data_IF_985727733256
#
_entry.id   IF_985727733256
#
_cell.length_a   1.000
_cell.length_b   1.000
_cell.length_c   1.000
_cell.angle_alpha   90.00
_cell.angle_beta   90.00
_cell.angle_gamma   90.00
#
_symmetry.space_group_name_H-M   'P 1'
#
loop_
_entity.id
_entity.type
_entity.pdbx_description
1 polymer ?
#
# COMPACT_ATOMS: atom_id res chain seq x y z
N UNK A 1 3.68 4.10 -18.84
CA UNK A 1 2.68 4.95 -19.06
C UNK A 1 3.48 6.58 -19.44
N UNK A 2 4.04 7.03 -18.77
CA UNK A 2 4.79 8.32 -19.03
C UNK A 2 5.81 8.14 -20.02
N UNK A 3 6.54 7.11 -20.38
CA UNK A 3 7.60 6.86 -21.42
C UNK A 3 6.73 6.89 -22.63
N UNK A 4 6.01 5.87 -22.26
CA UNK A 4 4.98 5.69 -23.72
C UNK A 4 4.11 6.29 -24.46
N UNK A 5 4.04 7.44 -23.57
CA UNK A 5 3.54 8.71 -23.99
C UNK A 5 4.40 9.42 -24.86
N UNK A 6 5.45 9.90 -24.07
CA UNK A 6 6.62 10.59 -24.84
C UNK A 6 7.27 9.63 -26.10
N UNK A 7 6.98 8.19 -26.11
CA UNK A 7 7.61 8.10 -27.27
C UNK A 7 6.46 7.54 -28.29
N UNK A 8 5.34 8.15 -28.37
CA UNK A 8 4.22 8.29 -29.01
C UNK A 8 4.52 9.85 -29.56
N UNK A 9 4.75 10.81 -28.68
CA UNK A 9 5.36 12.19 -29.62
C UNK A 9 6.24 12.10 -30.16
N UNK A 10 7.00 11.23 -30.03
CA UNK A 10 8.51 11.46 -30.76
C UNK A 10 7.83 10.51 -32.21
N UNK A 11 7.51 9.45 -32.61
CA UNK A 11 6.67 8.80 -33.67
C UNK A 11 5.62 9.80 -34.52
N UNK A 12 5.17 10.69 -34.06
CA UNK A 12 4.19 11.67 -34.46
C UNK A 12 5.69 12.84 -35.10
N UNK A 13 6.38 13.32 -34.36
CA UNK A 13 6.83 14.07 -34.57
C UNK A 13 7.89 13.70 -35.40
N UNK A 14 8.71 12.63 -35.80
CA UNK A 14 9.25 11.92 -37.03
C UNK A 14 8.69 11.78 -38.06
N UNK A 15 7.01 11.29 -37.84
CA UNK A 15 6.79 11.10 -39.31
C UNK A 15 6.39 12.73 -39.72
N UNK A 16 5.90 13.90 -38.89
CA UNK A 16 6.46 15.10 -39.73
C UNK A 16 7.62 15.48 -40.19
N UNK A 17 8.63 15.51 -39.81
CA UNK A 17 9.52 15.47 -40.20
C UNK A 17 10.35 14.59 -41.92
N UNK A 18 9.70 13.59 -41.80
CA UNK A 18 9.45 12.63 -42.52
C UNK A 18 8.91 13.36 -44.24
N UNK A 19 7.58 13.68 -43.67
CA UNK A 19 6.72 14.42 -44.67
C UNK A 19 7.39 15.61 -45.03
N UNK A 20 8.33 16.54 -44.79
CA UNK A 20 9.30 17.84 -45.07
C UNK A 20 10.09 17.34 -46.33
N UNK A 21 9.40 17.98 -47.29
CA UNK A 21 10.88 17.69 -48.62
C UNK A 21 11.78 18.51 -48.95
N UNK A 22 11.52 19.01 -47.87
CA UNK A 22 12.79 20.55 -48.27
C UNK A 22 14.14 20.34 -47.15
N UNK A 23 14.36 18.83 -46.48
CA UNK A 23 15.32 18.66 -45.71
C UNK A 23 15.67 17.46 -46.03
N UNK A 24 16.81 17.22 -46.17
CA UNK A 24 17.86 15.99 -46.73
C UNK A 24 17.97 15.04 -45.61
N UNK A 25 18.30 14.09 -45.61
CA UNK A 25 17.77 12.53 -44.40
C UNK A 25 18.80 13.03 -43.66
N UNK A 26 19.99 13.45 -43.80
CA UNK A 26 21.06 13.99 -42.82
C UNK A 26 20.50 14.57 -41.65
N UNK A 27 20.36 16.04 -42.35
CA UNK A 27 19.22 16.69 -41.45
C UNK A 27 17.91 16.60 -40.96
N UNK A 28 16.75 15.45 -41.38
CA UNK A 28 16.08 14.93 -40.58
C UNK A 28 16.26 13.85 -39.78
N UNK A 29 17.66 13.48 -39.75
CA UNK A 29 18.10 12.54 -38.45
C UNK A 29 18.95 13.04 -37.35
N UNK A 30 19.43 14.40 -37.41
CA UNK A 30 19.73 15.63 -36.14
C UNK A 30 18.69 16.00 -35.99
N UNK A 31 17.47 16.40 -36.67
CA UNK A 31 16.16 16.98 -35.59
C UNK A 31 15.52 15.80 -35.19
N UNK A 32 15.33 14.64 -35.66
CA UNK A 32 14.61 13.46 -34.48
C UNK A 32 15.87 13.23 -33.56
N UNK A 33 16.94 13.01 -33.64
CA UNK A 33 18.18 13.17 -32.57
C UNK A 33 17.96 13.88 -31.50
N UNK A 34 17.95 15.45 -31.81
CA UNK A 34 17.80 16.71 -31.24
C UNK A 34 16.83 16.32 -30.18
N UNK A 35 15.71 16.37 -30.87
CA UNK A 35 13.89 15.79 -30.11
C UNK A 35 14.00 15.01 -29.25
N UNK A 36 14.76 14.26 -29.85
CA UNK A 36 14.79 12.88 -28.64
C UNK A 36 15.40 13.12 -27.47
N UNK A 37 16.54 13.53 -27.29
CA UNK A 37 17.45 13.93 -26.45
C UNK A 37 16.46 14.97 -25.55
N UNK A 38 15.95 15.95 -26.13
CA UNK A 38 15.17 17.31 -25.54
C UNK A 38 13.85 16.33 -24.84
N UNK A 39 13.04 15.51 -25.35
CA UNK A 39 12.02 15.13 -24.98
C UNK A 39 12.65 13.76 -23.55
N UNK A 40 13.68 12.69 -24.12
CA UNK A 40 13.99 11.89 -23.03
C UNK A 40 14.82 12.06 -22.19
N UNK A 41 16.04 13.40 -22.21
CA UNK A 41 16.69 14.04 -20.65
C UNK A 41 15.93 13.87 -19.06
N UNK A 42 14.83 14.17 -19.21
CA UNK A 42 14.33 14.62 -17.92
C UNK A 42 14.25 12.84 -17.46
N UNK A 43 13.70 11.90 -18.37
CA UNK A 43 13.70 10.74 -17.99
C UNK A 43 15.05 10.30 -17.69
N UNK A 44 15.63 10.37 -18.48
CA UNK A 44 17.48 9.87 -18.14
C UNK A 44 18.13 10.36 -16.85
N UNK A 45 17.84 11.93 -16.74
CA UNK A 45 18.01 12.32 -15.72
C UNK A 45 17.72 11.44 -14.35
N UNK A 46 16.05 11.21 -14.29
CA UNK A 46 15.46 10.74 -13.21
C UNK A 46 16.22 9.17 -12.66
N UNK A 47 16.32 8.16 -14.31
CA UNK A 47 16.80 7.06 -13.60
C UNK A 47 18.19 7.08 -13.55
N UNK A 48 19.26 7.77 -13.88
CA UNK A 48 20.75 7.96 -13.49
C UNK A 48 20.71 8.55 -12.06
N UNK A 49 19.98 9.33 -11.50
CA UNK A 49 19.67 9.43 -10.34
C UNK A 49 19.08 8.39 -9.49
N UNK A 50 18.18 7.65 -9.90
CA UNK A 50 17.70 6.26 -9.26
C UNK A 50 19.20 5.11 -8.90
N UNK A 51 19.78 5.08 -10.36
CA UNK A 51 21.13 4.21 -10.33
C UNK A 51 21.62 4.40 -9.70
N UNK A 52 22.53 5.79 -9.34
CA UNK A 52 23.53 6.54 -8.48
C UNK A 52 22.89 5.75 -7.34
N UNK A 53 21.25 6.03 -7.10
CA UNK A 53 21.27 6.41 -5.23
C UNK A 53 21.27 4.29 -5.11
N UNK A 54 21.13 3.34 -6.08
CA UNK A 54 21.26 2.11 -5.73
C UNK A 54 22.02 1.39 -5.99
N UNK A 55 23.53 2.24 -6.41
CA UNK A 55 24.30 1.45 -6.86
C UNK A 55 25.58 1.99 -6.08
N UNK A 56 25.36 2.47 -4.49
CA UNK A 56 26.26 2.62 -3.87
C UNK A 56 26.89 1.32 -3.00
N UNK A 57 27.79 1.25 -2.04
CA UNK A 57 28.41 0.16 -1.98
C UNK A 57 27.18 -0.87 -1.27
N UNK A 58 27.26 -1.59 -1.78
CA UNK A 58 25.97 -2.79 -0.92
C UNK A 58 26.47 -3.47 0.80
N UNK A 59 25.22 -3.40 1.31
CA UNK A 59 25.90 -3.27 3.34
C UNK A 59 25.40 -4.61 3.37
N UNK A 60 24.18 -4.87 2.46
CA UNK A 60 23.28 -5.95 2.77
C UNK A 60 23.14 -7.57 2.08
N UNK A 61 23.03 -8.63 2.43
CA UNK A 61 22.83 -9.89 1.41
C UNK A 61 22.27 -9.27 0.29
N UNK A 62 20.51 -8.87 0.78
CA UNK A 62 20.03 -8.45 -0.62
C UNK A 62 20.30 -7.58 -1.34
N UNK A 63 20.96 -6.32 -1.08
CA UNK A 63 21.47 -5.02 -1.39
C UNK A 63 23.00 -5.96 -2.46
N UNK A 64 23.72 -6.73 -2.15
CA UNK A 64 24.56 -7.44 -2.76
C UNK A 64 24.42 -8.44 -4.07
N UNK A 65 22.98 -9.20 -3.80
CA UNK A 65 22.45 -9.70 -4.79
C UNK A 65 21.62 -8.92 -5.69
N UNK A 66 21.18 -7.93 -5.18
CA UNK A 66 20.34 -6.70 -6.37
C UNK A 66 21.38 -5.95 -7.19
N UNK A 67 22.78 -6.00 -6.82
CA UNK A 67 24.06 -5.47 -7.74
C UNK A 67 24.34 -6.40 -8.56
N UNK A 68 24.80 -7.58 -7.98
CA UNK A 68 25.18 -8.84 -9.15
C UNK A 68 24.57 -8.61 -10.11
N UNK A 69 22.86 -9.15 -10.02
CA UNK A 69 21.91 -9.01 -10.70
C UNK A 69 21.74 -8.08 -12.09
N UNK A 70 21.42 -6.79 -11.50
CA UNK A 70 20.96 -5.78 -12.09
C UNK A 70 21.99 -4.52 -12.32
N UNK A 71 22.52 -4.11 -11.54
CA UNK A 71 23.72 -2.85 -11.52
C UNK A 71 24.15 -2.96 -13.31
N UNK A 72 24.61 -3.78 -13.35
CA UNK A 72 25.27 -3.65 -15.08
C UNK A 72 24.17 -3.67 -16.09
N UNK A 73 23.23 -4.73 -16.46
CA UNK A 73 21.64 -4.23 -16.36
C UNK A 73 21.12 -2.84 -17.40
N UNK A 74 21.06 -2.43 -15.57
CA UNK A 74 20.38 -1.11 -15.66
C UNK A 74 21.31 -0.05 -16.16
N UNK A 75 22.99 0.02 -16.15
CA UNK A 75 23.93 0.85 -16.51
C UNK A 75 23.47 0.39 -18.03
N UNK A 76 23.27 -0.54 -18.60
CA UNK A 76 23.36 -0.41 -19.76
C UNK A 76 22.13 -0.13 -20.76
N UNK A 77 21.26 -0.07 -19.89
CA UNK A 77 19.55 0.41 -20.33
C UNK A 77 20.09 1.68 -20.66
N UNK A 78 20.08 2.60 -19.41
CA UNK A 78 20.26 3.89 -19.78
C UNK A 78 21.32 4.16 -20.70
N UNK A 79 22.59 3.71 -20.53
CA UNK A 79 23.48 4.33 -21.76
C UNK A 79 22.58 4.31 -23.17
N UNK A 80 22.20 3.22 -23.51
CA UNK A 80 21.59 2.44 -24.58
C UNK A 80 19.82 3.93 -24.79
N UNK A 81 19.38 3.94 -23.80
CA UNK A 81 18.36 5.10 -23.65
C UNK A 81 18.96 6.31 -23.92
N UNK A 82 20.25 6.74 -23.88
CA UNK A 82 20.66 8.47 -23.96
C UNK A 82 21.61 8.38 -25.50
N UNK A 83 21.27 7.36 -26.35
CA UNK A 83 21.97 7.00 -28.02
C UNK A 83 20.62 7.43 -28.40
N UNK A 84 20.07 8.33 -29.64
CA UNK A 84 18.98 8.80 -30.05
C UNK A 84 19.07 7.32 -30.81
N UNK A 85 17.72 6.71 -31.22
CA UNK A 85 17.62 5.60 -32.36
C UNK A 85 17.64 6.37 -33.57
N UNK A 86 18.98 5.39 -34.76
CA UNK A 86 18.93 5.77 -35.97
C UNK A 86 17.61 5.86 -37.12
N UNK A 87 16.11 5.00 -36.38
CA UNK A 87 15.36 5.15 -37.01
C UNK A 87 14.26 5.13 -36.27
N UNK A 88 13.10 6.38 -36.50
CA UNK A 88 11.54 5.89 -35.81
C UNK A 88 10.92 4.45 -35.49
N UNK A 89 11.06 3.45 -36.28
CA UNK A 89 10.66 2.26 -36.04
C UNK A 89 11.67 1.91 -34.41
N UNK A 90 12.72 2.15 -34.37
CA UNK A 90 12.84 1.41 -33.00
C UNK A 90 12.80 2.06 -31.96
N UNK A 91 12.29 3.37 -31.78
CA UNK A 91 11.49 3.81 -30.53
C UNK A 91 10.23 3.11 -29.52
N UNK A 92 9.89 1.97 -30.27
CA UNK A 92 9.00 0.89 -29.61
C UNK A 92 10.20 0.16 -28.86
N UNK A 93 11.86 -0.06 -29.09
CA UNK A 93 12.41 -1.04 -28.35
C UNK A 93 13.33 -0.50 -27.30
N UNK A 94 13.56 0.62 -27.65
CA UNK A 94 14.21 1.72 -26.51
C UNK A 94 14.24 1.05 -24.67
N UNK A 95 13.22 0.51 -24.49
CA UNK A 95 12.28 0.86 -23.40
C UNK A 95 12.59 -0.86 -23.19
N UNK A 96 12.53 -1.36 -24.08
CA UNK A 96 12.55 -2.99 -23.49
C UNK A 96 13.25 -3.67 -22.71
N UNK A 97 14.39 -2.84 -22.56
CA UNK A 97 15.67 -3.64 -21.58
C UNK A 97 15.60 -3.50 -20.42
N UNK A 98 14.17 -2.12 -20.00
CA UNK A 98 13.55 -1.52 -18.38
C UNK A 98 12.23 -2.75 -18.02
N UNK A 99 12.04 -3.20 -19.66
CA UNK A 99 10.34 -3.98 -19.31
C UNK A 99 11.00 -5.57 -18.68
N UNK A 100 12.55 -6.04 -19.27
CA UNK A 100 12.80 -7.37 -18.93
C UNK A 100 13.29 -6.89 -17.81
N UNK A 101 14.16 -6.10 -17.07
CA UNK A 101 14.89 -6.02 -15.39
C UNK A 101 13.08 -6.01 -14.89
N UNK A 102 11.78 -5.32 -15.47
CA UNK A 102 11.39 -5.40 -14.39
C UNK A 102 10.38 -6.53 -14.46
N UNK A 103 10.34 -7.21 -15.34
CA UNK A 103 9.58 -8.53 -15.51
C UNK A 103 10.26 -9.31 -14.50
N UNK A 104 11.70 -9.30 -13.94
CA UNK A 104 12.30 -10.00 -13.83
C UNK A 104 12.50 -9.76 -12.18
N UNK A 105 12.35 -8.43 -12.11
CA UNK A 105 12.24 -8.47 -10.49
C UNK A 105 10.58 -8.60 -9.47
N UNK A 106 9.44 -8.16 -10.59
CA UNK A 106 8.09 -8.80 -10.21
C UNK A 106 7.95 -10.24 -9.49
N UNK A 107 9.09 -11.01 -9.46
CA UNK A 107 9.08 -12.27 -9.03
C UNK A 107 9.83 -11.94 -7.22
N UNK A 108 10.48 -11.05 -7.05
CA UNK A 108 10.97 -10.98 -6.12
C UNK A 108 10.04 -9.58 -5.33
N UNK A 109 9.26 -8.76 -6.12
CA UNK A 109 8.45 -8.24 -5.64
C UNK A 109 7.01 -8.71 -5.12
N UNK A 110 6.73 -9.87 -5.39
CA UNK A 110 5.77 -10.89 -4.98
C UNK A 110 5.86 -11.57 -3.45
N UNK A 111 7.25 -11.52 -3.16
CA UNK A 111 7.78 -12.26 -1.77
C UNK A 111 6.54 -11.33 -0.33
N UNK A 112 5.97 -11.60 0.29
CA UNK A 112 5.26 -11.34 1.05
C UNK A 112 5.52 -11.44 2.47
N UNK A 113 7.23 -12.52 2.85
CA UNK A 113 7.71 -12.41 3.31
C UNK A 113 9.33 -12.32 3.19
N UNK A 114 10.11 -12.08 3.82
CA UNK A 114 11.56 -11.66 3.96
C UNK A 114 12.51 -12.40 5.18
N UNK A 115 13.55 -12.46 5.14
CA UNK A 115 14.53 -12.69 6.07
C UNK A 115 15.07 -11.23 6.44
N UNK A 116 15.16 -11.03 7.85
CA UNK A 116 15.82 -10.32 8.63
C UNK A 116 17.10 -10.05 8.25
N UNK A 117 17.62 -11.15 8.39
CA UNK A 117 19.49 -11.19 7.96
C UNK A 117 19.89 -11.05 6.69
N UNK A 118 18.76 -11.10 5.70
CA UNK A 118 18.73 -11.19 4.54
C UNK A 118 19.16 -9.16 4.27
N UNK A 119 18.04 -8.14 4.89
CA UNK A 119 18.15 -7.11 4.68
C UNK A 119 18.27 -6.46 5.80
N UNK A 120 19.11 -6.29 7.05
CA UNK A 120 19.01 -5.87 8.28
C UNK A 120 19.90 -6.63 8.73
N UNK A 121 21.21 -7.65 8.42
CA UNK A 121 21.54 -8.37 9.18
C UNK A 121 22.05 -7.91 10.99
N UNK A 122 22.92 -6.85 11.11
CA UNK A 122 23.29 -5.84 12.57
C UNK A 122 21.31 -6.56 13.31
N UNK A 123 20.09 -6.19 12.92
CA UNK A 123 19.03 -6.27 13.76
C UNK A 123 18.71 -7.52 13.73
N UNK A 124 19.01 -8.70 12.96
CA UNK A 124 19.02 -10.54 13.18
C UNK A 124 19.93 -10.66 14.35
N UNK A 125 21.30 -9.91 14.57
CA UNK A 125 22.29 -10.79 15.31
C UNK A 125 22.08 -9.88 16.80
N UNK A 126 20.95 -8.94 16.59
CA UNK A 126 21.26 -8.01 18.50
C UNK A 126 20.37 -9.26 19.06
N UNK A 127 21.05 -9.32 20.38
CA UNK A 127 20.48 -10.47 20.73
C UNK A 127 20.59 -9.24 22.81
N UNK A 128 19.46 -9.06 23.38
CA UNK A 128 19.76 -8.28 24.31
C UNK A 128 20.11 -7.27 24.22
N UNK A 129 19.52 -6.10 24.21
CA UNK A 129 19.64 -4.70 24.39
C UNK A 129 19.01 -3.86 25.55
N UNK A 130 19.87 -2.65 25.80
CA UNK A 130 18.96 -1.51 26.87
C UNK A 130 18.33 -0.58 25.77
N UNK A 131 17.89 -0.93 24.99
CA UNK A 131 16.87 -0.29 23.83
C UNK A 131 15.64 -0.16 25.13
N UNK A 132 14.81 0.44 25.16
CA UNK A 132 13.44 0.30 25.51
C UNK A 132 12.90 -0.19 24.08
N UNK A 133 11.54 -0.73 24.76
CA UNK A 133 10.76 -0.72 23.55
C UNK A 133 9.71 0.34 23.00
N UNK A 134 9.67 0.35 22.19
CA UNK A 134 9.28 1.48 21.50
C UNK A 134 7.67 1.92 21.68
N UNK A 135 7.63 3.00 22.17
CA UNK A 135 5.88 3.74 22.72
C UNK A 135 5.81 2.85 24.08
N UNK A 136 6.46 2.25 24.71
CA UNK A 136 6.15 1.66 26.65
C UNK A 136 6.87 2.37 26.73
N UNK A 137 7.83 3.37 26.86
CA UNK A 137 9.06 4.21 27.84
C UNK A 137 7.88 4.76 28.85
N UNK A 138 7.10 5.17 28.48
CA UNK A 138 5.81 6.13 29.29
C UNK A 138 5.59 5.40 30.50
N UNK A 139 5.68 4.18 30.23
CA UNK A 139 5.13 3.33 32.30
C UNK A 139 5.80 3.63 33.04
N UNK A 140 7.17 4.43 33.18
CA UNK A 140 7.50 5.57 34.49
C UNK A 140 7.08 6.45 34.78
N UNK A 141 6.58 7.17 34.28
CA UNK A 141 6.15 8.49 34.50
C UNK A 141 4.89 8.43 35.28
N UNK A 142 3.98 7.87 35.06
CA UNK A 142 2.35 7.50 35.99
C UNK A 142 2.81 6.72 37.07
N UNK A 143 3.96 6.03 37.72
CA UNK A 143 4.03 5.12 38.81
C UNK A 143 3.87 5.37 39.76
N UNK A 144 2.87 6.77 40.21
CA UNK A 144 1.95 7.09 41.64
C UNK A 144 1.05 6.28 41.55
N UNK A 145 0.34 5.80 40.53
CA UNK A 145 -1.39 5.40 40.57
C UNK A 145 -1.79 4.15 40.11
N UNK A 146 -0.94 3.20 39.85
CA UNK A 146 -1.00 1.65 38.85
C UNK A 146 -0.71 0.69 40.22
N UNK A 147 -1.33 0.99 41.02
CA UNK A 147 -0.78 -0.25 42.54
C UNK A 147 -1.02 -1.53 42.31
N UNK A 148 -1.08 -2.22 40.73
CA UNK A 148 -1.58 -3.53 40.84
C UNK A 148 -0.74 -4.60 39.89
N UNK A 149 0.39 -4.22 38.92
CA UNK A 149 1.31 -4.55 37.82
C UNK A 149 2.51 -4.55 38.50
N UNK A 150 3.01 -5.98 38.60
CA UNK A 150 4.34 -5.97 39.22
C UNK A 150 5.61 -5.15 39.14
N UNK A 151 6.83 -4.85 39.67
CA UNK A 151 7.41 -4.18 39.54
C UNK A 151 8.70 -4.20 38.52
N UNK A 152 8.14 -4.46 37.40
CA UNK A 152 8.92 -4.81 35.93
C UNK A 152 9.57 -3.23 35.88
N UNK A 153 10.37 -3.15 35.13
CA UNK A 153 11.30 -2.04 34.90
C UNK A 153 11.21 -1.99 33.32
N UNK A 154 11.60 -0.89 32.90
CA UNK A 154 11.29 -0.72 31.67
C UNK A 154 11.80 -2.10 30.08
N UNK A 155 10.52 -2.46 29.59
CA UNK A 155 10.84 -3.53 29.18
C UNK A 155 11.35 -2.75 27.50
N UNK A 156 12.51 -3.83 27.53
CA UNK A 156 13.42 -3.72 26.62
C UNK A 156 13.62 -4.78 25.02
N UNK A 157 14.00 -4.23 24.47
CA UNK A 157 14.03 -4.89 23.48
C UNK A 157 14.95 -6.16 23.32
N UNK A 158 14.72 -7.52 23.58
CA UNK A 158 15.65 -8.57 23.24
C UNK A 158 15.99 -9.13 22.02
N UNK A 159 15.08 -8.89 21.10
CA UNK A 159 15.79 -9.20 20.06
C UNK A 159 14.54 -9.05 18.70
N UNK A 160 15.00 -9.50 17.08
CA UNK A 160 13.87 -9.20 16.37
C UNK A 160 13.69 -10.47 16.01
N UNK A 161 12.46 -10.84 15.51
CA UNK A 161 11.99 -11.82 15.01
C UNK A 161 12.79 -11.85 13.83
N UNK A 162 12.63 -13.44 13.29
CA UNK A 162 13.70 -13.87 11.98
C UNK A 162 12.94 -12.95 10.73
N UNK A 163 11.62 -13.39 10.71
CA UNK A 163 10.61 -13.01 9.55
C UNK A 163 9.80 -11.58 9.39
N UNK A 164 9.99 -11.13 8.50
CA UNK A 164 9.40 -9.81 7.95
C UNK A 164 8.22 -9.81 7.29
N UNK A 165 6.95 -9.40 7.28
CA UNK A 165 5.73 -9.69 6.46
C UNK A 165 5.78 -8.87 5.75
N UNK A 166 5.73 -9.07 4.47
CA UNK A 166 5.35 -7.82 3.64
C UNK A 166 3.40 -6.99 3.16
N UNK A 167 2.86 -6.27 3.72
CA UNK A 167 1.63 -6.43 3.33
C UNK A 167 1.67 -5.77 1.77
N UNK A 168 0.38 -6.88 1.25
CA UNK A 168 -0.05 -6.38 0.01
C UNK A 168 -0.84 -5.00 -0.31
N UNK A 169 -0.03 -4.06 -0.18
CA UNK A 169 -0.99 -2.50 -0.48
C UNK A 169 -0.41 -1.72 -0.92
N UNK A 170 -0.21 -0.50 -1.69
CA UNK A 170 0.11 0.55 -2.36
C UNK A 170 1.47 0.58 -1.93
N UNK A 171 1.06 0.73 -0.55
CA UNK A 171 2.78 1.62 0.31
C UNK A 171 3.91 0.29 0.24
N UNK A 172 2.92 -0.61 0.38
CA UNK A 172 3.97 -2.10 1.11
C UNK A 172 4.13 -1.98 2.26
N UNK A 173 3.69 -1.19 3.29
CA UNK A 173 4.42 -1.01 5.01
C UNK A 173 5.00 -2.85 5.30
N UNK A 174 6.01 -2.95 6.00
CA UNK A 174 6.52 -4.25 6.69
C UNK A 174 5.97 -4.12 8.21
N UNK A 175 5.55 -5.60 8.21
CA UNK A 175 5.04 -5.97 9.38
C UNK A 175 6.39 -6.71 10.30
N UNK A 176 6.96 -6.21 11.48
CA UNK A 176 7.84 -6.49 11.96
C UNK A 176 7.40 -7.07 13.65
N UNK A 177 8.14 -8.16 14.37
CA UNK A 177 8.02 -8.32 15.56
C UNK A 177 9.23 -8.55 16.24
N UNK A 178 8.91 -7.66 17.33
CA UNK A 178 10.29 -7.50 18.74
C UNK A 178 10.18 -8.88 19.87
N UNK A 179 11.11 -9.19 20.56
CA UNK A 179 10.60 -9.91 21.73
C UNK A 179 11.02 -8.78 22.59
N UNK A 180 10.57 -8.73 24.01
CA UNK A 180 10.55 -8.51 24.65
C UNK A 180 11.37 -8.96 25.73
N UNK A 181 11.99 -7.99 26.57
CA UNK A 181 12.93 -8.48 28.00
C UNK A 181 11.70 -9.16 29.10
N UNK A 182 10.85 -8.87 29.21
CA UNK A 182 9.35 -10.03 29.74
C UNK A 182 8.91 -10.81 29.00
N UNK A 183 9.46 -11.05 27.87
CA UNK A 183 9.27 -12.42 27.40
C UNK A 183 7.86 -12.62 26.57
N UNK A 184 7.59 -11.11 26.09
CA UNK A 184 6.26 -10.95 25.56
C UNK A 184 6.78 -10.40 24.00
N UNK A 185 5.72 -10.92 23.27
CA UNK A 185 5.72 -10.57 21.46
C UNK A 185 5.59 -9.12 21.15
N UNK A 186 6.00 -8.23 20.82
CA UNK A 186 5.80 -6.47 20.32
C UNK A 186 5.61 -6.88 18.88
N UNK A 187 4.64 -6.48 18.07
CA UNK A 187 4.26 -6.69 16.83
C UNK A 187 4.35 -4.73 16.39
N UNK A 188 4.91 -4.60 15.23
CA UNK A 188 5.17 -3.08 14.72
C UNK A 188 4.62 -2.83 13.04
N UNK A 189 4.48 -2.34 12.47
CA UNK A 189 3.78 -1.85 11.41
C UNK A 189 5.12 -0.92 11.18
N UNK A 190 5.85 -1.29 10.04
CA UNK A 190 7.46 -0.07 9.26
C UNK A 190 6.45 0.74 8.43
N UNK A 191 6.40 1.77 8.34
CA UNK A 191 6.30 2.78 6.97
C UNK A 191 7.60 3.25 7.20
N UNK A 192 7.69 3.07 5.58
CA UNK A 192 8.48 4.11 4.95
C UNK A 192 8.24 5.06 4.10
N UNK A 193 8.61 6.33 3.43
CA UNK A 193 8.62 7.09 3.01
C UNK A 193 7.16 8.21 3.63
N UNK A 194 6.75 8.17 5.07
CA UNK A 194 6.12 8.88 5.26
C UNK A 194 5.70 8.96 6.70
N UNK A 195 5.66 10.53 6.80
CA UNK A 195 5.98 11.76 8.16
C UNK A 195 4.85 11.01 9.12
N UNK A 196 5.21 10.28 10.28
CA UNK A 196 4.68 9.70 11.06
C UNK A 196 3.91 10.56 11.97
N UNK A 197 4.56 11.92 12.25
CA UNK A 197 4.21 13.22 13.25
C UNK A 197 3.23 13.61 14.19
N UNK A 198 2.77 13.86 12.73
CA UNK A 198 1.09 14.24 12.82
C UNK A 198 -0.14 12.71 13.33
N UNK A 199 0.13 12.02 12.98
CA UNK A 199 -0.13 10.39 13.82
C UNK A 199 -0.15 10.61 14.98
N UNK A 200 1.55 10.95 15.49
CA UNK A 200 2.09 10.49 16.81
C UNK A 200 1.35 11.45 17.69
N UNK A 201 0.56 12.83 17.19
CA UNK A 201 0.51 13.70 18.23
C UNK A 201 -1.16 14.22 18.29
N UNK A 202 -2.01 12.82 17.47
CA UNK A 202 -3.03 12.51 17.24
C UNK A 202 -2.67 11.41 18.28
N UNK A 203 -1.90 10.36 18.70
CA UNK A 203 -2.03 9.25 19.37
C UNK A 203 -2.13 9.99 20.95
N UNK A 204 -1.05 11.20 20.79
CA UNK A 204 -0.84 11.85 22.61
C UNK A 204 -1.90 12.81 22.79
N UNK A 205 -2.64 13.48 21.86
CA UNK A 205 -4.30 13.77 22.63
C UNK A 205 -5.33 13.12 22.76
N UNK A 206 -5.13 11.65 22.44
CA UNK A 206 -6.23 10.64 22.42
C UNK A 206 -5.72 10.54 24.04
N UNK A 207 -4.85 10.19 24.55
CA UNK A 207 -3.83 9.51 25.18
C UNK A 207 -4.14 11.23 26.64
N UNK A 208 -3.93 12.50 26.17
CA UNK A 208 -4.55 13.27 26.99
C UNK A 208 -5.86 13.49 27.22
N UNK A 209 -7.12 13.33 26.28
CA UNK A 209 -8.35 13.03 26.73
C UNK A 209 -8.67 11.88 27.81
N UNK A 210 -7.97 10.57 27.39
CA UNK A 210 -7.81 9.36 28.39
C UNK A 210 -7.75 10.31 29.82
N UNK A 211 -6.95 10.96 30.29
CA UNK A 211 -6.76 11.35 31.47
C UNK A 211 -7.57 12.22 31.85
N UNK A 212 -8.57 13.08 31.22
CA UNK A 212 -9.52 13.64 31.51
C UNK A 212 -11.00 12.72 31.81
N UNK A 213 -11.03 11.94 31.18
CA UNK A 213 -12.02 10.55 30.92
C UNK A 213 -11.74 10.24 32.55
N UNK A 214 -10.45 9.38 33.03
CA UNK A 214 -10.19 9.21 33.76
C UNK A 214 -10.57 9.99 35.25
N UNK A 215 -10.15 11.16 35.37
CA UNK A 215 -10.63 11.70 36.31
C UNK A 215 -11.85 12.48 36.80
N UNK A 216 -12.85 12.33 35.85
CA UNK A 216 -14.33 12.38 36.38
C UNK A 216 -14.69 10.81 36.79
N UNK A 217 -15.59 10.57 37.67
CA UNK A 217 -16.11 9.01 38.59
C UNK A 217 -17.15 8.72 38.04
N UNK A 218 -17.55 8.91 37.02
CA UNK A 218 -18.72 8.80 36.19
C UNK A 218 -18.67 8.37 35.33
N UNK A 219 -17.34 8.60 34.38
CA UNK A 219 -16.71 8.13 33.35
C UNK A 219 -15.98 7.20 33.41
N UNK A 220 -15.11 6.70 35.03
CA UNK A 220 -14.17 5.93 35.28
C UNK A 220 -14.82 5.11 35.74
N UNK A 221 -16.07 4.88 36.51
CA UNK A 221 -16.60 3.64 37.03
C UNK A 221 -17.16 2.94 35.65
N UNK A 222 -17.54 3.37 34.30
CA UNK A 222 -17.57 2.89 33.56
C UNK A 222 -16.51 2.16 32.46
N UNK A 223 -15.54 3.11 33.00
CA UNK A 223 -14.42 2.20 32.34
C UNK A 223 -14.08 2.87 30.89
N UNK A 224 -14.76 3.89 31.11
CA UNK A 224 -14.72 4.75 29.57
C UNK A 224 -13.44 5.07 29.24
N UNK A 225 -12.75 4.87 27.98
CA UNK A 225 -11.77 5.42 27.01
C UNK A 225 -11.64 5.26 25.99
N UNK A 226 -10.84 6.08 25.57
CA UNK A 226 -10.64 5.64 24.00
C UNK A 226 -9.30 5.01 23.51
N UNK A 227 -9.29 3.87 22.82
CA UNK A 227 -8.56 3.54 22.53
C UNK A 227 -7.01 4.23 21.45
N UNK A 228 -5.59 3.71 21.86
CA UNK A 228 -5.02 4.46 21.23
C UNK A 228 -4.05 3.64 20.84
N UNK A 229 -2.73 3.43 20.20
CA UNK A 229 -1.84 2.76 20.01
C UNK A 229 -0.44 3.62 19.78
N UNK A 230 0.52 3.28 20.04
CA UNK A 230 1.80 3.83 20.03
C UNK A 230 2.22 4.00 18.41
N UNK A 231 3.03 5.28 18.47
CA UNK A 231 2.99 5.53 17.42
C UNK A 231 5.22 6.19 17.46
N UNK A 232 6.07 5.48 16.67
CA UNK A 232 7.21 6.07 17.17
C UNK A 232 8.21 6.52 15.81
N UNK A 233 7.55 7.85 15.64
CA UNK A 233 8.19 8.41 14.34
C UNK A 233 10.02 8.43 14.84
N UNK A 234 10.64 7.18 13.45
CA UNK A 234 12.15 7.73 13.49
C UNK A 234 12.52 8.23 12.44
N UNK A 235 12.27 9.08 12.01
CA UNK A 235 12.47 10.23 11.13
C UNK A 235 11.53 11.24 10.29
N UNK A 236 11.44 12.06 9.38
CA UNK A 236 10.46 12.55 8.85
C UNK A 236 10.15 12.01 7.37
N UNK A 237 10.53 10.39 7.53
CA UNK A 237 10.05 9.67 6.24
C UNK A 237 9.83 8.21 6.54
N UNK A 238 10.04 7.91 8.17
CA UNK A 238 9.76 6.27 8.09
C UNK A 238 9.43 6.54 9.89
N UNK A 239 8.45 6.04 10.18
CA UNK A 239 8.45 5.42 11.73
C UNK A 239 7.54 3.93 11.93
N UNK A 240 7.48 3.98 13.02
CA UNK A 240 6.66 2.54 13.78
C UNK A 240 4.97 3.16 13.90
N UNK A 241 4.37 1.64 13.85
CA UNK A 241 2.79 2.20 14.43
C UNK A 241 2.40 0.73 14.90
N UNK A 242 2.12 0.56 15.97
CA UNK A 242 1.99 -0.42 16.70
C UNK A 242 0.97 -1.11 16.43
N UNK A 243 1.12 -2.49 16.06
CA UNK A 243 0.16 -3.31 15.11
C UNK A 243 -0.49 -3.79 16.62
N UNK A 244 -2.42 -3.38 16.25
CA UNK A 244 -3.33 -3.97 17.28
C UNK A 244 -4.14 -5.11 16.48
N UNK A 245 -3.73 -5.85 17.82
CA UNK A 245 -4.13 -7.14 17.44
C UNK A 245 -5.74 -7.31 18.02
N UNK A 246 -6.72 -8.57 17.32
CA UNK A 246 -7.53 -8.60 17.49
C UNK A 246 -8.90 -7.43 16.96
N UNK A 247 -8.73 -6.72 16.22
CA UNK A 247 -9.61 -6.11 15.43
C UNK A 247 -10.17 -6.63 13.99
N UNK A 248 -11.53 -6.39 14.11
CA UNK A 248 -12.15 -6.15 12.48
C UNK A 248 -12.45 -4.95 12.51
N UNK A 249 -12.52 -5.57 10.69
CA UNK A 249 -12.97 -3.84 10.04
C UNK A 249 -14.36 -4.04 9.76
N UNK A 250 -15.14 -2.87 9.99
CA UNK A 250 -16.85 -3.40 9.67
C UNK A 250 -16.74 -3.71 8.42
N UNK A 251 -15.67 -3.09 7.37
CA UNK A 251 -15.70 -3.80 6.21
C UNK A 251 -15.72 -4.88 5.69
N UNK A 252 -14.55 -5.59 6.78
CA UNK A 252 -14.86 -7.21 6.71
C UNK A 252 -15.83 -8.02 7.09
N UNK A 253 -16.86 -7.36 7.99
CA UNK A 253 -18.03 -7.95 8.49
C UNK A 253 -18.81 -7.87 7.48
N UNK A 254 -19.52 -6.91 6.84
CA UNK A 254 -19.64 -6.71 5.58
C UNK A 254 -19.60 -7.49 4.28
N UNK A 255 -17.94 -7.94 3.98
CA UNK A 255 -17.78 -8.42 3.04
C UNK A 255 -17.57 -10.26 3.33
N UNK A 256 -17.97 -10.50 4.30
CA UNK A 256 -17.85 -11.68 5.05
C UNK A 256 -19.27 -12.10 4.56
N UNK A 257 -20.12 -11.33 5.42
CA UNK A 257 -21.82 -11.59 5.01
C UNK A 257 -22.15 -11.52 3.58
N UNK A 258 -21.67 -10.37 2.36
CA UNK A 258 -21.53 -11.32 0.90
C UNK A 258 -21.21 -12.15 0.45
N UNK A 259 -19.93 -12.57 0.82
CA UNK A 259 -19.32 -14.26 0.64
C UNK A 259 -20.49 -15.10 1.18
N UNK A 260 -20.73 -14.85 2.35
CA UNK A 260 -21.92 -16.15 2.80
C UNK A 260 -23.32 -16.05 1.86
N UNK A 261 -24.18 -14.63 1.59
CA UNK A 261 -25.04 -14.98 0.68
C UNK A 261 -25.07 -15.19 -0.92
N UNK A 262 -23.88 -15.06 -0.80
CA UNK A 262 -23.08 -15.79 -2.59
C UNK A 262 -23.54 -16.81 -2.74
N UNK A 263 -22.99 -17.51 -1.46
CA UNK A 263 -22.55 -19.08 -1.17
C UNK A 263 -23.85 -19.89 -1.46
N UNK A 264 -24.39 -19.31 -0.15
CA UNK A 264 -25.55 -20.00 -0.40
C UNK A 264 -27.03 -19.52 -1.47
N UNK A 265 -27.05 -18.60 -2.02
CA UNK A 265 -27.17 -18.56 -3.19
C UNK A 265 -26.97 -19.59 -4.69
N UNK A 266 -25.94 -19.64 -4.82
CA UNK A 266 -25.02 -20.87 -4.96
C UNK A 266 -24.95 -22.47 -5.18
N UNK A 267 -25.57 -22.41 -4.27
CA UNK A 267 -25.79 -24.10 -3.52
C UNK A 267 -27.08 -23.95 -3.50
N UNK A 268 -28.26 -23.44 -3.32
CA UNK A 268 -29.67 -23.04 -3.96
C UNK A 268 -29.83 -23.31 -5.60
N UNK A 269 -29.20 -22.79 -6.25
CA UNK A 269 -28.93 -22.48 -7.71
C UNK A 269 -28.28 -23.90 -8.48
N UNK A 270 -27.29 -25.06 -7.60
CA UNK A 270 -26.86 -25.88 -8.11
C UNK A 270 -27.79 -27.09 -7.89
N UNK A 271 -28.73 -27.22 -6.99
CA UNK A 271 -29.86 -28.12 -6.81
C UNK A 271 -30.87 -28.63 -7.82
N UNK A 272 -31.03 -27.27 -8.62
CA UNK A 272 -32.22 -27.49 -9.88
C UNK A 272 -31.50 -27.71 -11.29
N UNK A 273 -30.35 -27.59 -11.19
CA UNK A 273 -28.93 -27.85 -12.48
C UNK A 273 -27.94 -28.79 -12.33
N UNK A 274 -27.78 -30.40 -12.35
CA UNK A 274 -26.96 -31.11 -11.82
C UNK A 274 -25.30 -30.80 -12.46
N UNK A 275 -25.05 -29.28 -12.61
CA UNK A 275 -23.53 -29.01 -13.13
C UNK A 275 -22.85 -28.83 -11.86
N UNK A 276 -21.87 -29.50 -11.98
CA UNK A 276 -21.01 -29.16 -10.59
C UNK A 276 -19.67 -28.82 -10.85
N UNK A 277 -19.67 -27.58 -11.35
CA UNK A 277 -18.49 -26.70 -11.87
C UNK A 277 -18.50 -25.26 -10.94
N UNK A 278 -17.58 -25.89 -9.23
CA UNK A 278 -17.28 -25.03 -7.94
C UNK A 278 -16.30 -23.34 -8.66
N UNK A 279 -17.09 -22.63 -9.36
CA UNK A 279 -16.36 -21.40 -8.97
C UNK A 279 -16.27 -20.78 -7.96
N UNK A 280 -15.86 -20.46 -7.49
CA UNK A 280 -15.84 -19.28 -6.31
C UNK A 280 -16.64 -18.45 -6.34
N UNK A 281 -17.80 -18.03 -5.75
CA UNK A 281 -18.55 -16.75 -5.74
C UNK A 281 -17.38 -16.02 -5.97
N UNK A 282 -17.33 -14.67 -6.95
CA UNK A 282 -16.68 -13.48 -6.99
C UNK A 282 -17.51 -12.37 -6.37
N UNK A 283 -17.05 -12.50 -5.04
CA UNK A 283 -17.78 -11.03 -4.17
C UNK A 283 -17.72 -9.50 -5.10
N UNK A 284 -18.65 -8.61 -5.73
CA UNK A 284 -18.13 -7.87 -6.41
C UNK A 284 -17.86 -6.80 -5.51
N UNK A 285 -17.20 -5.79 -6.20
CA UNK A 285 -16.43 -4.75 -5.48
C UNK A 285 -17.63 -3.67 -5.27
N UNK A 286 -17.26 -2.78 -4.33
CA UNK A 286 -18.11 -1.61 -3.96
C UNK A 286 -18.79 -0.86 -4.79
N UNK A 287 -17.06 -0.57 -5.76
CA UNK A 287 -17.48 0.46 -7.15
C UNK A 287 -18.52 -0.40 -8.24
N UNK A 288 -18.37 -1.14 -8.13
CA UNK A 288 -18.70 -2.38 -9.14
C UNK A 288 -20.68 -2.45 -9.01
N UNK A 289 -20.93 -2.44 -7.54
CA UNK A 289 -22.49 -2.36 -7.35
C UNK A 289 -22.75 -1.43 -6.93
N UNK A 290 -22.07 0.03 -7.01
CA UNK A 290 -22.35 1.25 -7.19
C UNK A 290 -22.57 1.71 -8.32
N UNK A 291 -21.55 1.79 -8.87
CA UNK A 291 -21.74 1.88 -10.86
C UNK A 291 -22.83 1.13 -11.49
N UNK A 292 -22.98 -0.14 -11.33
CA UNK A 292 -23.95 -1.25 -11.72
C UNK A 292 -25.69 -0.24 -11.71
N UNK A 293 -25.73 0.25 -10.64
CA UNK A 293 -26.89 0.64 -10.41
C UNK A 293 -26.98 2.85 -10.59
N UNK A 294 -26.16 3.21 -10.46
CA UNK A 294 -26.00 4.59 -11.23
C UNK A 294 -26.11 4.89 -12.11
N UNK A 295 -25.51 4.19 -13.15
CA UNK A 295 -25.51 4.37 -14.56
C UNK A 295 -26.86 4.09 -15.15
N UNK A 296 -27.45 3.12 -14.91
CA UNK A 296 -28.34 2.76 -15.62
C UNK A 296 -30.11 3.91 -14.89
N UNK A 297 -30.03 4.02 -13.77
CA UNK A 297 -31.00 5.08 -12.90
C UNK A 297 -30.31 6.74 -13.79
N UNK A 298 -28.71 7.06 -14.40
CA UNK A 298 -28.87 8.23 -15.07
C UNK A 298 -29.21 8.23 -16.46
N UNK A 299 -29.30 7.23 -16.97
CA UNK A 299 -29.65 6.79 -18.12
C UNK A 299 -31.42 6.88 -18.12
N UNK A 300 -31.99 6.43 -17.11
CA UNK A 300 -33.31 6.22 -17.08
C UNK A 300 -34.32 8.32 -17.05
N UNK A 301 -33.27 8.65 -16.09
CA UNK A 301 -32.82 10.43 -16.18
C UNK A 301 -32.66 11.11 -17.50
N UNK A 302 -32.24 10.68 -18.90
CA UNK A 302 -31.61 10.92 -19.90
C UNK A 302 -30.74 11.29 -20.27
N UNK A 303 -29.39 11.40 -19.07
CA UNK A 303 -28.57 11.38 -18.90
C UNK A 303 -27.39 10.59 -19.66
N UNK A 304 -27.44 10.53 -21.00
CA UNK A 304 -26.79 9.60 -21.52
C UNK A 304 -24.51 10.01 -22.17
N UNK A 305 -24.92 11.22 -21.50
CA UNK A 305 -22.97 10.97 -21.76
C UNK A 305 -23.02 11.45 -20.29
N UNK A 306 -21.47 10.25 -19.68
CA UNK A 306 -20.98 10.72 -18.37
C UNK A 306 -20.66 11.86 -17.69
N UNK A 307 -21.68 12.90 -17.12
CA UNK A 307 -21.13 14.45 -16.50
C UNK A 307 -20.33 14.28 -15.89
N UNK A 308 -19.73 14.67 -14.84
CA UNK A 308 -19.18 15.11 -13.80
C UNK A 308 -19.88 14.73 -12.59
N UNK A 309 -18.95 13.78 -11.72
CA UNK A 309 -19.98 13.10 -10.37
C UNK A 309 -20.63 14.73 -9.73
N UNK A 310 -20.20 15.30 -9.76
CA UNK A 310 -20.74 16.63 -9.17
C UNK A 310 -21.78 17.23 -9.84
N UNK A 311 -22.43 16.83 -11.46
CA UNK A 311 -23.58 17.26 -12.00
C UNK A 311 -24.50 16.36 -11.62
N UNK A 312 -23.99 15.28 -10.94
CA UNK A 312 -25.08 13.83 -11.00
C UNK A 312 -26.28 14.86 -10.10
N UNK A 313 -27.18 14.19 -10.61
CA UNK A 313 -29.36 14.67 -9.83
C UNK A 313 -28.83 14.07 -8.33
N UNK A 314 -29.38 14.73 -7.44
CA UNK A 314 -29.50 14.41 -5.77
C UNK A 314 -30.87 13.32 -5.75
N UNK A 315 -32.00 13.55 -6.55
CA UNK A 315 -33.04 12.16 -6.36
C UNK A 315 -32.00 10.93 -7.04
N UNK A 316 -31.72 11.00 -8.51
CA UNK A 316 -30.78 9.60 -8.26
C UNK A 316 -29.93 9.11 -7.59
N UNK A 317 -29.08 10.15 -6.86
CA UNK A 317 -27.99 9.61 -5.70
C UNK A 317 -28.55 9.07 -4.88
N UNK A 318 -29.83 9.65 -3.76
CA UNK A 318 -30.61 9.31 -2.99
C UNK A 318 -31.40 7.82 -3.69
N UNK A 319 -31.88 7.36 -4.56
CA UNK A 319 -32.61 6.24 -5.18
C UNK A 319 -31.72 5.16 -4.94
N UNK A 320 -30.22 5.54 -5.41
CA UNK A 320 -29.15 4.54 -5.51
C UNK A 320 -29.31 3.74 -4.37
N UNK A 321 -29.31 5.50 -3.03
CA UNK A 321 -28.52 4.77 -1.73
C UNK A 321 -30.01 3.97 -1.16
N UNK A 322 -30.84 4.31 -1.21
CA UNK A 322 -32.15 3.43 -0.66
C UNK A 322 -32.37 2.51 -1.23
N UNK A 323 -31.96 2.00 -2.83
CA UNK A 323 -32.17 0.66 -2.96
C UNK A 323 -31.02 -0.19 -2.61
N UNK A 324 -29.48 0.41 -2.56
CA UNK A 324 -28.52 -0.37 -1.61
C UNK A 324 -28.96 -0.69 -0.40
N UNK A 325 -29.25 0.26 0.28
CA UNK A 325 -29.83 0.30 1.44
C UNK A 325 -30.93 -0.81 2.19
N UNK A 326 -31.67 -1.21 1.03
CA UNK A 326 -32.54 -2.41 0.76
C UNK A 326 -31.90 -3.41 0.51
N UNK A 327 -30.71 -3.80 -0.24
CA UNK A 327 -30.33 -4.82 -0.31
C UNK A 327 -29.01 -5.44 0.39
N UNK A 328 -28.92 -4.56 1.89
CA UNK A 328 -28.26 -4.88 2.74
C UNK A 328 -28.86 -4.17 4.16
N UNK A 329 -28.84 -6.15 4.97
CA UNK A 329 -29.16 -6.14 6.16
C UNK A 329 -28.84 -5.03 7.41
N UNK A 330 -29.62 -4.53 7.97
CA UNK A 330 -28.90 -3.44 8.93
C UNK A 330 -28.33 -4.28 10.36
N UNK A 331 -29.04 -5.52 10.25
CA UNK A 331 -28.55 -6.24 11.60
C UNK A 331 -27.49 -6.74 10.91
N UNK A 332 -26.12 -6.98 10.43
CA UNK A 332 -25.02 -7.57 10.47
C UNK A 332 -24.01 -7.19 11.60
N UNK A 333 -24.49 -5.74 12.09
CA UNK A 333 -23.32 -5.83 12.93
C UNK A 333 -23.49 -6.24 14.54
N UNK A 334 -24.93 -6.25 15.12
CA UNK A 334 -25.22 -6.60 15.97
C UNK A 334 -25.15 -8.40 16.04
N UNK A 335 -25.37 -8.52 14.71
CA UNK A 335 -25.35 -10.48 15.06
C UNK A 335 -24.14 -10.97 14.78
N UNK A 336 -23.33 -10.71 14.55
CA UNK A 336 -21.78 -10.37 14.59
C UNK A 336 -21.11 -10.20 15.94
N UNK A 337 -21.77 -9.47 16.59
CA UNK A 337 -21.53 -9.49 18.03
C UNK A 337 -22.03 -10.18 18.81
N UNK A 338 -23.45 -10.85 18.83
CA UNK A 338 -24.04 -11.21 19.32
C UNK A 338 -23.50 -13.28 19.03
N UNK A 339 -23.31 -13.28 17.91
CA UNK A 339 -22.09 -14.65 17.99
C UNK A 339 -20.85 -14.88 18.40
N UNK A 340 -20.59 -13.61 18.63
CA UNK A 340 -19.10 -13.70 18.92
C UNK A 340 -19.14 -13.57 20.79
N UNK A 341 -20.33 -13.47 21.09
CA UNK A 341 -20.47 -13.18 22.72
C UNK A 341 -20.51 -14.34 23.16
N UNK A 342 -19.40 -14.98 24.12
CA UNK A 342 -19.81 -15.98 25.23
C UNK A 342 -20.89 -15.70 26.21
N UNK A 343 -22.19 -16.65 26.15
CA UNK A 343 -23.38 -16.34 26.30
C UNK A 343 -23.49 -16.29 27.75
#
# INVERSE_FOLDING_TARGET
VDVLRRINILKEEAARVAANSTLTSAEKNKINAAKYSAIMTPIVVALERRLASTSREPRTPHETWFHKEYNAQLRSAITSLKVPPGSPAALGEIWRPFDSVAASLVSHQRKSCVLLSEIAPQLATLSISDIPMPGFEKQILDSSEYFFAGNHGTVTVSSFCKEVTILSTKTRPKKLALQGSDGQKYIYLLKGREDLRLDSRIMQLLEAINSFLHSSSDTRSRNIAIRFYSVTPISGRAGLIQWVENVSSIYNVYKSWQKRTQVAQAQLSSVSTGNIHNSVPHVPRPSDMFYGKIIPALKEKGIKRVISRRDWPLDVKKKVLLELMKETPKQILWQEMWCSSEG
#
